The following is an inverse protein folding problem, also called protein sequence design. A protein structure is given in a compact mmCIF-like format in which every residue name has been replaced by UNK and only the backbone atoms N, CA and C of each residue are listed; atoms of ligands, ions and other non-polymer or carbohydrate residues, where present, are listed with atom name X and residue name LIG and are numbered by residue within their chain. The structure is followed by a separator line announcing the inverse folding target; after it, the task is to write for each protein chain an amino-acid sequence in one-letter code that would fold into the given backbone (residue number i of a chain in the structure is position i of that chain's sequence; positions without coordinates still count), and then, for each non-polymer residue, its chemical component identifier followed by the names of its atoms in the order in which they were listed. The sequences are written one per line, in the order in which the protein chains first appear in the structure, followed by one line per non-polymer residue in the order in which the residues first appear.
data_IF_756002803104
#
_entry.id   IF_756002803104
#
_cell.length_a   1.000
_cell.length_b   1.000
_cell.length_c   1.000
_cell.angle_alpha   90.00
_cell.angle_beta   90.00
_cell.angle_gamma   90.00
#
_symmetry.space_group_name_H-M   'P 1'
#
loop_
_entity.id
_entity.type
_entity.pdbx_description
1 polymer ?
#
# COMPACT_ATOMS: atom_id res chain seq x y z
N UNK A 1 -15.36 3.49 -2.71
CA UNK A 1 -14.39 3.52 -2.86
C UNK A 1 -13.96 3.30 -4.01
N UNK A 2 -12.58 3.50 -4.59
CA UNK A 2 -11.63 3.43 -6.48
C UNK A 2 -11.05 2.65 -5.96
N UNK A 3 -10.36 2.06 -6.78
CA UNK A 3 -9.00 1.42 -6.75
C UNK A 3 -8.04 1.71 -8.30
N UNK A 4 -7.34 2.50 -8.17
CA UNK A 4 -6.69 3.08 -9.45
C UNK A 4 -5.49 1.72 -9.49
N UNK A 5 -5.39 1.73 -11.07
CA UNK A 5 -4.47 0.69 -11.42
C UNK A 5 -3.84 1.19 -13.17
N UNK A 6 -2.48 0.76 -12.85
CA UNK A 6 -2.04 0.39 -14.47
C UNK A 6 -2.52 -0.75 -15.05
N UNK A 7 -2.69 -1.86 -14.48
CA UNK A 7 -3.04 -3.41 -14.35
C UNK A 7 -4.34 -3.78 -13.94
N UNK A 8 -5.48 -3.51 -14.60
CA UNK A 8 -6.52 -3.37 -14.43
C UNK A 8 -6.90 -5.29 -13.93
N UNK A 9 -6.42 -6.15 -14.85
CA UNK A 9 -6.89 -7.65 -14.10
C UNK A 9 -5.86 -7.79 -13.04
N UNK A 10 -4.40 -7.26 -12.65
CA UNK A 10 -3.95 -7.19 -11.58
C UNK A 10 -4.94 -6.95 -10.27
N UNK A 11 -5.32 -5.56 -10.50
CA UNK A 11 -6.24 -5.04 -9.34
C UNK A 11 -7.53 -5.91 -9.45
N UNK A 12 -7.65 -6.51 -9.66
CA UNK A 12 -9.03 -7.52 -9.64
C UNK A 12 -8.74 -8.77 -8.95
N UNK A 13 -7.50 -9.46 -10.01
CA UNK A 13 -6.99 -10.73 -8.71
C UNK A 13 -6.85 -10.12 -7.25
N UNK A 14 -6.04 -8.87 -7.32
CA UNK A 14 -5.68 -8.51 -5.75
C UNK A 14 -6.47 -8.06 -4.83
N UNK A 15 -7.95 -7.94 -5.45
CA UNK A 15 -8.82 -7.33 -4.73
C UNK A 15 -9.61 -8.75 -4.47
N UNK A 16 -9.62 -9.59 -5.10
CA UNK A 16 -10.44 -11.43 -4.69
C UNK A 16 -9.82 -11.82 -4.13
N UNK A 17 -8.27 -12.16 -4.14
CA UNK A 17 -7.39 -13.13 -3.27
C UNK A 17 -7.08 -12.30 -1.88
N UNK A 18 -6.01 -11.27 -2.55
CA UNK A 18 -5.06 -11.30 -1.29
C UNK A 18 -5.76 -10.14 -0.30
N UNK A 19 -6.11 -8.87 -0.80
CA UNK A 19 -7.49 -8.09 -0.13
C UNK A 19 -8.32 -8.73 0.30
N UNK A 20 -8.87 -9.28 -0.51
CA UNK A 20 -10.47 -9.76 -0.06
C UNK A 20 -9.94 -10.95 1.56
N UNK A 21 -8.84 -11.58 1.54
CA UNK A 21 -8.22 -12.58 2.68
C UNK A 21 -8.12 -11.39 3.52
N UNK A 22 -7.63 -10.12 3.76
CA UNK A 22 -7.42 -8.83 4.48
C UNK A 22 -8.45 -8.49 5.28
N UNK A 23 -9.57 -8.05 4.37
CA UNK A 23 -10.71 -7.47 4.28
C UNK A 23 -11.61 -8.16 3.35
N UNK A 24 -12.39 -9.36 3.95
CA UNK A 24 -13.79 -10.27 3.51
C UNK A 24 -14.46 -9.12 2.83
N UNK A 25 -14.86 -8.28 3.49
CA UNK A 25 -15.85 -7.15 3.15
C UNK A 25 -15.71 -6.39 1.56
N UNK A 26 -14.42 -6.44 0.91
CA UNK A 26 -13.77 -6.06 0.08
C UNK A 26 -14.15 -7.16 -1.39
N UNK A 27 -14.26 -8.10 -1.00
CA UNK A 27 -13.45 -9.18 -1.79
C UNK A 27 -14.77 -9.67 -2.95
N UNK A 28 -16.17 -8.82 -2.48
CA UNK A 28 -16.87 -9.60 -3.45
C UNK A 28 -18.03 -8.03 -3.80
N UNK A 29 -17.35 -6.33 -3.26
CA UNK A 29 -17.93 -5.58 -3.61
C UNK A 29 -17.67 -4.88 -5.31
N UNK A 30 -18.50 -4.15 -6.08
CA UNK A 30 -18.31 -3.99 -7.51
C UNK A 30 -17.69 -2.50 -7.24
N UNK A 31 -16.60 -2.96 -7.11
CA UNK A 31 -15.84 -1.08 -6.58
C UNK A 31 -15.27 -0.45 -8.12
N UNK A 32 -15.56 0.29 -8.79
CA UNK A 32 -14.45 0.54 -9.79
C UNK A 32 -13.19 0.51 -9.82
N UNK A 33 -12.73 0.23 -10.74
CA UNK A 33 -11.58 -0.25 -11.05
C UNK A 33 -10.97 0.94 -12.31
N UNK A 34 -10.24 1.98 -11.91
CA UNK A 34 -9.98 3.13 -12.72
C UNK A 34 -8.55 2.69 -13.44
N UNK A 35 -8.49 3.14 -14.71
CA UNK A 35 -7.19 2.90 -15.18
C UNK A 35 -6.38 4.25 -15.24
N UNK A 36 -5.05 4.32 -14.56
CA UNK A 36 -4.71 5.43 -14.07
C UNK A 36 -2.56 5.46 -14.26
N UNK A 37 -2.21 6.32 -14.74
CA UNK A 37 -1.22 6.49 -14.71
C UNK A 37 0.09 6.69 -12.94
N UNK A 38 1.02 5.88 -12.82
CA UNK A 38 1.89 6.46 -11.53
C UNK A 38 2.99 6.97 -12.00
N UNK A 39 3.28 8.01 -11.01
CA UNK A 39 4.58 8.85 -11.35
C UNK A 39 4.98 8.72 -10.29
N UNK A 40 6.43 8.70 -9.57
CA UNK A 40 7.05 8.64 -8.26
C UNK A 40 7.89 10.05 -8.42
N UNK A 41 7.88 10.73 -6.87
CA UNK A 41 8.65 11.66 -7.13
C UNK A 41 9.71 11.92 -5.71
N UNK A 42 10.65 12.28 -5.43
CA UNK A 42 11.14 12.30 -4.29
C UNK A 42 12.31 11.37 -3.61
N UNK A 43 12.94 11.24 -2.66
CA UNK A 43 14.14 10.63 -2.35
C UNK A 43 14.07 9.67 -0.71
N UNK A 44 13.55 8.77 -1.17
CA UNK A 44 12.75 7.99 0.10
C UNK A 44 13.97 7.88 1.23
N UNK A 45 14.73 8.14 1.29
CA UNK A 45 15.59 8.63 2.73
C UNK A 45 14.63 9.55 3.47
N UNK A 46 14.26 10.66 2.56
CA UNK A 46 13.22 11.87 3.41
C UNK A 46 12.44 11.87 3.62
N UNK A 47 11.68 11.77 2.02
CA UNK A 47 9.89 12.12 1.43
C UNK A 47 10.05 10.94 0.62
N UNK A 48 8.74 10.63 0.11
CA UNK A 48 8.17 9.74 -1.60
C UNK A 48 7.02 10.37 -1.34
N UNK A 49 6.62 10.50 -2.89
CA UNK A 49 5.02 10.99 -3.12
C UNK A 49 4.61 10.05 -4.19
N UNK A 50 3.60 9.33 -4.15
CA UNK A 50 3.08 8.63 -4.75
C UNK A 50 1.99 9.46 -6.08
N UNK A 51 2.19 10.22 -7.02
CA UNK A 51 1.37 10.55 -8.19
C UNK A 51 0.30 9.89 -8.87
N UNK A 52 -1.18 9.80 -8.90
CA UNK A 52 -1.96 8.96 -9.67
C UNK A 52 -2.68 9.91 -10.39
N UNK A 53 -2.33 9.53 -12.07
CA UNK A 53 -3.29 10.49 -12.90
C UNK A 53 -3.86 10.01 -13.62
N UNK A 54 -5.57 9.95 -13.52
CA UNK A 54 -7.12 9.67 -14.10
C UNK A 54 -7.11 10.28 -15.18
N UNK A 55 -8.37 9.86 -15.93
CA UNK A 55 -8.44 10.86 -16.95
C UNK A 55 -9.85 12.16 -16.37
N UNK A 56 -10.28 11.46 -15.04
CA UNK A 56 -11.15 12.79 -14.67
C UNK A 56 -10.19 13.07 -12.79
N UNK A 57 -9.60 12.58 -12.32
CA UNK A 57 -9.21 12.65 -11.12
C UNK A 57 -7.81 12.51 -10.96
N UNK A 58 -7.14 13.41 -9.72
CA UNK A 58 -5.60 13.24 -9.10
C UNK A 58 -5.69 12.85 -7.81
N UNK A 59 -4.31 12.01 -7.54
CA UNK A 59 -4.31 11.40 -6.59
C UNK A 59 -2.90 11.92 -6.14
N UNK A 60 -2.68 12.49 -5.01
CA UNK A 60 -1.09 12.45 -4.60
C UNK A 60 -1.29 12.22 -2.84
N UNK A 61 -0.21 10.82 -3.01
CA UNK A 61 0.16 10.05 -1.50
C UNK A 61 1.41 10.46 -1.14
N UNK A 62 1.75 11.35 -0.08
CA UNK A 62 3.00 11.63 0.67
C UNK A 62 2.96 10.67 1.20
N UNK A 63 4.70 10.56 1.95
CA UNK A 63 5.11 10.10 3.11
C UNK A 63 6.25 10.81 3.32
N UNK A 64 6.54 10.99 4.70
CA UNK A 64 7.32 11.93 5.12
C UNK A 64 8.06 11.39 6.74
N UNK A 65 8.83 11.87 7.07
CA UNK A 65 10.23 11.60 8.47
C UNK A 65 9.48 10.00 8.43
N UNK A 66 10.53 9.60 7.37
CA UNK A 66 10.76 8.37 6.68
C UNK A 66 11.45 7.70 8.16
N UNK A 67 11.02 6.69 8.63
CA UNK A 67 12.19 5.55 9.25
C UNK A 67 13.35 4.24 8.15
N UNK A 68 14.11 3.60 9.04
CA UNK A 68 14.69 2.58 8.71
C UNK A 68 13.56 1.54 7.71
N UNK A 69 14.03 0.75 5.99
CA UNK A 69 13.43 -0.11 5.80
C UNK A 69 13.52 -1.46 7.11
N UNK A 70 12.63 -2.24 6.40
CA UNK A 70 12.22 -3.51 7.26
C UNK A 70 11.56 -4.50 5.83
N UNK A 71 12.52 -5.28 5.84
CA UNK A 71 12.16 -6.62 4.89
C UNK A 71 11.34 -7.83 5.55
N UNK A 72 10.11 -7.66 5.11
CA UNK A 72 9.28 -8.76 5.96
C UNK A 72 9.69 -9.57 5.11
N UNK A 73 9.28 -10.75 5.42
CA UNK A 73 9.15 -12.11 4.76
C UNK A 73 8.53 -13.05 4.88
N UNK A 74 7.57 -13.69 4.68
CA UNK A 74 7.10 -14.88 4.95
C UNK A 74 6.97 -16.08 4.33
N UNK A 75 6.39 -16.87 4.31
CA UNK A 75 6.59 -18.44 3.59
C UNK A 75 4.78 -18.35 3.00
N UNK A 76 4.41 -19.28 2.46
CA UNK A 76 2.89 -19.67 2.13
C UNK A 76 2.41 -20.97 2.65
N UNK A 77 1.77 -21.08 3.44
CA UNK A 77 1.10 -22.28 4.49
C UNK A 77 1.86 -22.42 5.60
N UNK A 78 2.99 -21.69 6.31
CA UNK A 78 3.62 -21.58 7.47
C UNK A 78 3.22 -20.88 8.22
N UNK A 79 3.10 -21.31 9.50
CA UNK A 79 3.27 -20.23 10.46
C UNK A 79 4.33 -18.91 10.47
N UNK A 80 3.46 -17.77 10.97
CA UNK A 80 2.69 -16.95 11.43
C UNK A 80 1.84 -16.55 9.93
N UNK A 81 1.86 -17.16 8.84
CA UNK A 81 1.45 -17.40 7.47
C UNK A 81 0.60 -18.16 7.12
N UNK A 82 -0.82 -18.67 7.91
CA UNK A 82 -1.20 -19.59 7.27
C UNK A 82 -2.12 -19.64 5.56
N UNK A 83 -1.82 -18.17 4.98
CA UNK A 83 -2.17 -18.13 3.51
C UNK A 83 -1.40 -18.92 2.57
N UNK A 84 -2.21 -19.15 1.35
CA UNK A 84 -1.64 -19.88 0.19
C UNK A 84 -0.73 -19.18 -0.65
N UNK A 85 -0.07 -17.86 0.08
CA UNK A 85 0.63 -16.89 -0.57
C UNK A 85 1.49 -16.34 0.52
N UNK A 86 2.72 -16.61 0.17
CA UNK A 86 3.96 -15.80 0.66
C UNK A 86 4.43 -15.09 0.49
N UNK A 87 4.96 -13.81 1.03
CA UNK A 87 5.41 -12.49 0.50
C UNK A 87 6.38 -12.20 1.02
N UNK A 88 6.98 -11.37 -0.08
CA UNK A 88 8.57 -10.91 0.21
C UNK A 88 8.58 -9.26 0.03
N UNK A 89 8.49 -7.79 0.64
CA UNK A 89 8.35 -6.72 0.80
C UNK A 89 9.06 -6.04 1.98
N UNK A 90 9.97 -5.14 0.75
CA UNK A 90 10.56 -3.83 1.43
C UNK A 90 9.49 -2.96 2.11
N UNK A 91 9.28 -3.02 3.23
CA UNK A 91 8.04 -1.63 4.35
C UNK A 91 8.92 -0.32 4.49
N UNK A 92 8.50 0.75 4.02
CA UNK A 92 9.55 1.65 4.78
C UNK A 92 8.44 2.47 5.98
N UNK A 93 8.57 2.52 6.93
CA UNK A 93 7.62 3.09 8.19
C UNK A 93 8.04 4.13 7.16
N UNK A 94 6.81 5.57 8.23
CA UNK A 94 6.91 6.65 7.97
C UNK A 94 6.27 7.20 9.03
N UNK A 95 6.48 8.20 9.55
CA UNK A 95 5.92 8.58 10.97
C UNK A 95 4.85 9.82 10.66
N UNK A 96 4.53 10.37 9.00
CA UNK A 96 3.38 10.95 8.93
C UNK A 96 3.51 11.29 7.47
N UNK A 97 2.39 10.74 6.64
CA UNK A 97 1.69 11.13 5.16
C UNK A 97 0.63 12.07 5.54
N UNK A 98 0.20 12.52 3.88
CA UNK A 98 -0.45 13.20 3.07
C UNK A 98 -1.06 13.09 1.93
N UNK A 99 -1.72 12.49 2.03
CA UNK A 99 -3.09 12.22 0.86
C UNK A 99 -4.03 13.68 0.60
N UNK A 100 -4.05 13.95 -0.74
CA UNK A 100 -4.88 14.53 -1.44
C UNK A 100 -5.68 13.97 -2.68
N UNK A 101 -6.60 14.35 -2.74
CA UNK A 101 -7.50 13.78 -3.78
C UNK A 101 -8.17 15.18 -4.79
N UNK A 102 -7.88 15.21 -5.82
CA UNK A 102 -8.36 16.47 -6.74
C UNK A 102 -8.31 17.90 -6.10
N UNK A 103 -6.84 17.79 -5.33
CA UNK A 103 -6.30 19.12 -5.08
C UNK A 103 -7.17 19.41 -3.64
N UNK A 104 -8.00 18.36 -2.86
CA UNK A 104 -8.60 18.74 -1.60
C UNK A 104 -7.76 17.57 -0.82
N UNK A 105 -6.87 18.09 0.28
CA UNK A 105 -6.48 17.53 1.55
C UNK A 105 -7.35 16.66 1.93
N UNK A 106 -6.83 15.07 2.14
CA UNK A 106 -7.76 14.22 3.37
C UNK A 106 -7.72 14.59 4.84
N UNK A 107 -8.58 14.43 5.60
CA UNK A 107 -8.38 14.56 6.87
C UNK A 107 -7.70 13.47 7.53
N UNK A 108 -7.39 13.70 8.91
CA UNK A 108 -7.00 12.58 9.66
C UNK A 108 -5.19 12.60 9.38
N UNK A 109 -4.80 11.81 10.78
CA UNK A 109 -3.50 11.82 10.55
C UNK A 109 -2.79 10.38 10.64
N UNK A 110 -1.95 9.86 10.29
CA UNK A 110 -1.43 8.68 11.12
C UNK A 110 -1.34 8.06 12.27
N UNK A 111 -1.96 6.89 12.68
CA UNK A 111 -1.97 7.00 14.00
C UNK A 111 -0.01 6.65 14.41
N UNK A 112 0.40 6.98 15.56
CA UNK A 112 1.82 6.88 15.92
C UNK A 112 1.34 5.65 16.78
N UNK A 113 2.83 4.93 16.86
CA UNK A 113 2.93 3.45 17.16
C UNK A 113 4.43 3.12 17.67
N UNK A 114 4.49 2.03 18.18
CA UNK A 114 5.95 1.77 18.66
C UNK A 114 5.82 -0.34 18.40
N UNK A 115 7.06 0.06 17.63
CA UNK A 115 7.94 -1.28 17.24
C UNK A 115 9.15 -1.51 17.82
N UNK A 116 9.28 -2.53 18.67
CA UNK A 116 10.81 -2.54 19.40
C UNK A 116 11.15 -1.37 19.57
N UNK A 117 10.64 -0.59 20.71
CA UNK A 117 11.54 0.84 20.60
C UNK A 117 11.65 1.74 19.84
N UNK A 118 11.05 1.52 18.85
CA UNK A 118 11.47 2.33 17.27
C UNK A 118 9.70 3.07 16.80
N UNK A 119 10.06 4.29 16.65
CA UNK A 119 8.90 4.89 16.51
C UNK A 119 8.27 4.38 15.27
N UNK A 120 6.83 4.17 15.63
CA UNK A 120 6.38 3.53 14.08
C UNK A 120 4.92 3.88 13.70
N UNK A 121 4.05 4.14 12.92
CA UNK A 121 2.81 4.96 12.76
C UNK A 121 1.96 3.43 11.74
N UNK A 122 0.52 4.39 11.68
CA UNK A 122 -0.27 3.40 10.53
C UNK A 122 0.03 3.34 9.24
N UNK A 123 1.57 4.52 9.00
CA UNK A 123 1.71 4.68 7.73
C UNK A 123 3.14 4.48 7.00
N UNK A 124 2.74 3.37 6.28
CA UNK A 124 3.91 2.86 5.53
C UNK A 124 4.26 2.76 3.57
N UNK A 125 5.38 3.10 3.56
CA UNK A 125 5.42 2.63 1.99
C UNK A 125 5.83 1.63 2.17
N UNK A 126 5.07 0.43 1.28
CA UNK A 126 5.69 -0.84 0.31
C UNK A 126 6.52 -0.33 -0.36
N UNK A 127 7.89 -0.33 -0.69
CA UNK A 127 8.48 0.04 -1.66
C UNK A 127 8.87 -0.96 -2.57
N UNK A 128 9.04 -1.94 -2.35
CA UNK A 128 8.98 -3.22 -2.65
C UNK A 128 7.94 -4.84 -2.66
N UNK A 129 7.28 -5.20 -3.49
CA UNK A 129 6.36 -6.08 -2.57
C UNK A 129 6.48 -7.67 -4.07
N UNK A 130 6.83 -8.72 -3.74
CA UNK A 130 6.20 -9.33 -4.71
C UNK A 130 5.70 -10.96 -3.58
N UNK A 131 4.69 -11.90 -4.46
CA UNK A 131 4.13 -12.53 -3.76
C UNK A 131 4.47 -14.04 -4.79
N UNK A 132 4.24 -15.00 -4.14
CA UNK A 132 4.43 -16.31 -4.50
C UNK A 132 3.66 -17.24 -3.99
N UNK A 133 2.87 -17.65 -4.77
CA UNK A 133 1.94 -19.23 -4.68
C UNK A 133 2.33 -20.32 -4.23
N UNK A 134 1.82 -21.04 -3.35
CA UNK A 134 2.64 -22.31 -2.92
C UNK A 134 2.01 -22.99 -4.03
N UNK A 135 3.08 -24.17 -4.74
CA UNK A 135 2.97 -25.17 -5.55
C UNK A 135 2.16 -26.45 -4.76
#
# INVERSE_FOLDING_TARGET
WRIYSDNIAMARWLQQTVQGMLNPELKDLAIPVIDAEFNRTGDPRYFWTEHVSAADSEVALTWYDIGDPLLIHTEPNQAPNPRPYGVCTVLVPALGARLTVDGMQARGLPWKREREGRPFSTCALAFSESWTEAR
#
